data_IF_808735803420
#
_entry.id   IF_808735803420
#
_cell.length_a   1.000
_cell.length_b   1.000
_cell.length_c   1.000
_cell.angle_alpha   90.00
_cell.angle_beta   90.00
_cell.angle_gamma   90.00
#
_symmetry.space_group_name_H-M   'P 1'
#
loop_
_entity.id
_entity.type
_entity.pdbx_description
1 polymer ?
#
# COMPACT_ATOMS: atom_id res chain seq x y z
N UNK A 1 20.07 5.31 -28.14
CA UNK A 1 18.65 5.62 -27.48
C UNK A 1 18.34 7.01 -27.58
N UNK A 2 17.18 7.52 -28.26
CA UNK A 2 17.18 8.43 -28.26
C UNK A 2 16.53 9.41 -27.55
N UNK A 3 17.52 10.61 -26.99
CA UNK A 3 17.08 11.28 -25.82
C UNK A 3 16.01 11.85 -25.84
N UNK A 4 15.64 12.66 -27.06
CA UNK A 4 14.50 13.13 -27.46
C UNK A 4 13.14 12.77 -26.97
N UNK A 5 13.33 11.29 -27.60
CA UNK A 5 11.64 10.16 -27.15
C UNK A 5 11.93 10.01 -25.16
N UNK A 6 12.69 10.47 -24.50
CA UNK A 6 12.68 10.17 -23.50
C UNK A 6 12.32 11.50 -22.98
N UNK A 7 12.59 12.46 -23.02
CA UNK A 7 12.34 14.47 -22.53
C UNK A 7 11.12 14.04 -22.93
N UNK A 8 10.18 13.59 -24.49
CA UNK A 8 9.10 14.01 -24.63
C UNK A 8 8.14 13.07 -23.85
N UNK A 9 8.44 12.03 -23.40
CA UNK A 9 7.66 11.24 -21.89
C UNK A 9 7.35 11.84 -21.11
N UNK A 10 8.59 12.27 -20.66
CA UNK A 10 8.53 13.18 -19.09
C UNK A 10 7.66 14.53 -19.34
N UNK A 11 7.20 15.26 -20.20
CA UNK A 11 6.66 16.19 -20.41
C UNK A 11 5.24 15.72 -20.24
N UNK A 12 4.54 15.11 -20.36
CA UNK A 12 3.31 14.10 -20.30
C UNK A 12 2.36 13.83 -18.59
N UNK A 13 1.52 14.25 -18.39
CA UNK A 13 1.22 13.78 -17.09
C UNK A 13 1.32 12.41 -17.17
N UNK A 14 1.48 11.99 -15.45
CA UNK A 14 1.81 10.23 -15.09
C UNK A 14 0.36 9.41 -16.16
N UNK A 15 -0.62 10.06 -15.77
CA UNK A 15 -1.60 9.06 -16.22
C UNK A 15 -1.29 9.17 -18.07
N UNK A 16 -1.46 10.20 -18.69
CA UNK A 16 -1.08 10.10 -20.27
C UNK A 16 -0.47 9.05 -20.51
N UNK A 17 1.82 8.96 -20.18
CA UNK A 17 2.59 7.98 -20.24
C UNK A 17 2.39 6.62 -19.59
N UNK A 18 1.34 6.56 -18.71
CA UNK A 18 1.07 4.81 -18.56
C UNK A 18 -0.19 4.30 -19.44
N UNK A 19 -0.89 4.84 -19.90
CA UNK A 19 -2.35 4.84 -21.03
C UNK A 19 -1.60 4.80 -22.46
N UNK A 20 -0.58 5.74 -22.80
CA UNK A 20 0.10 5.76 -23.88
C UNK A 20 1.24 4.23 -24.14
N UNK A 21 1.93 4.18 -23.13
CA UNK A 21 2.49 2.99 -23.37
C UNK A 21 2.19 1.41 -23.11
N UNK A 22 0.69 1.33 -22.54
CA UNK A 22 0.08 0.71 -22.26
C UNK A 22 -1.23 -0.15 -23.42
N UNK A 23 -1.91 0.63 -23.80
CA UNK A 23 -2.66 1.00 -24.88
C UNK A 23 -3.19 2.64 -25.88
N UNK A 24 -1.67 2.38 -26.93
CA UNK A 24 -2.02 3.57 -27.44
C UNK A 24 -3.11 3.94 -28.29
N UNK A 25 -3.35 5.14 -28.38
CA UNK A 25 -4.83 5.50 -28.99
C UNK A 25 -6.04 5.49 -28.45
N UNK A 26 -6.45 4.74 -27.10
CA UNK A 26 -7.47 4.84 -26.29
C UNK A 26 -8.09 5.44 -25.30
N UNK A 27 -7.64 6.90 -25.30
CA UNK A 27 -7.51 7.79 -24.30
C UNK A 27 -9.14 8.21 -23.62
N UNK A 28 -9.90 7.89 -24.67
CA UNK A 28 -11.82 7.79 -24.25
C UNK A 28 -12.13 6.91 -23.67
N UNK A 29 -11.84 6.39 -23.12
CA UNK A 29 -12.25 4.98 -22.21
C UNK A 29 -11.75 4.68 -20.94
N UNK A 30 -10.43 5.92 -19.91
CA UNK A 30 -10.45 5.81 -19.29
C UNK A 30 -11.19 5.59 -17.78
N UNK A 31 -12.55 6.32 -18.35
CA UNK A 31 -13.55 6.34 -17.45
C UNK A 31 -14.32 5.22 -17.48
N UNK A 32 -14.66 4.39 -18.50
CA UNK A 32 -14.84 2.55 -18.69
C UNK A 32 -14.02 2.00 -18.10
N UNK A 33 -12.65 1.84 -18.86
CA UNK A 33 -11.88 0.64 -17.56
C UNK A 33 -12.05 0.75 -16.48
N UNK A 34 -11.81 2.29 -15.46
CA UNK A 34 -12.18 2.51 -14.15
C UNK A 34 -13.71 1.87 -13.64
N UNK A 35 -14.73 2.42 -14.48
CA UNK A 35 -16.04 1.80 -14.24
C UNK A 35 -16.21 -0.08 -14.29
N UNK A 36 -15.38 -0.48 -15.23
CA UNK A 36 -15.58 -1.51 -15.70
C UNK A 36 -14.63 -2.60 -14.33
N UNK A 37 -13.60 -1.94 -13.89
CA UNK A 37 -12.93 -2.29 -12.73
C UNK A 37 -13.75 -2.43 -11.61
N UNK A 38 -14.51 -0.86 -11.21
CA UNK A 38 -15.32 -0.90 -10.00
C UNK A 38 -16.30 -1.60 -9.96
N UNK A 39 -17.06 -2.08 -11.36
CA UNK A 39 -17.95 -3.46 -10.68
C UNK A 39 -17.77 -4.65 -11.05
N UNK A 40 -16.25 -5.00 -11.45
CA UNK A 40 -15.30 -6.15 -11.02
C UNK A 40 -15.56 -6.34 -9.61
N UNK A 41 -14.81 -4.78 -9.02
CA UNK A 41 -14.31 -5.08 -7.70
C UNK A 41 -15.85 -4.97 -6.57
N UNK A 42 -17.08 -4.53 -6.89
CA UNK A 42 -18.65 -4.85 -6.44
C UNK A 42 -18.54 -6.50 -6.54
N UNK A 43 -18.31 -6.86 -7.39
CA UNK A 43 -19.79 -8.10 -7.59
C UNK A 43 -18.56 -9.57 -7.27
N UNK A 44 -16.81 -9.23 -7.29
CA UNK A 44 -16.23 -9.75 -6.05
C UNK A 44 -16.45 -9.77 -4.69
N UNK A 45 -17.04 -8.23 -4.55
CA UNK A 45 -17.19 -8.09 -2.99
C UNK A 45 -18.60 -8.89 -2.20
N UNK A 46 -19.36 -8.99 -2.81
CA UNK A 46 -20.82 -9.33 -2.27
C UNK A 46 -20.52 -10.65 -1.86
N UNK A 47 -20.03 -12.01 -2.01
CA UNK A 47 -19.61 -12.85 -0.99
C UNK A 47 -18.06 -13.00 -0.65
N UNK A 48 -17.99 -11.55 0.46
CA UNK A 48 -16.25 -11.96 0.88
C UNK A 48 -16.60 -12.95 1.93
N UNK A 49 -15.69 -14.22 1.82
CA UNK A 49 -15.22 -14.93 3.05
C UNK A 49 -13.69 -15.14 2.57
N UNK A 50 -12.72 -15.55 3.49
CA UNK A 50 -11.69 -15.87 3.68
C UNK A 50 -10.80 -16.92 2.73
N UNK A 51 -12.03 -17.79 2.82
CA UNK A 51 -11.92 -19.45 1.53
C UNK A 51 -11.93 -18.26 -0.21
N UNK A 52 -13.23 -17.92 -0.23
CA UNK A 52 -13.86 -17.49 -1.64
C UNK A 52 -12.15 -16.61 -1.89
N UNK A 53 -11.70 -15.68 -1.38
CA UNK A 53 -10.61 -14.75 -1.32
C UNK A 53 -8.82 -15.34 -2.00
N UNK A 54 -9.00 -16.44 -0.88
CA UNK A 54 -7.51 -17.00 -1.35
C UNK A 54 -7.28 -17.04 -2.81
N UNK A 55 -8.08 -17.52 -3.67
CA UNK A 55 -8.22 -18.08 -4.94
C UNK A 55 -7.63 -17.04 -6.12
N UNK A 56 -8.38 -16.01 -5.87
CA UNK A 56 -7.96 -14.21 -6.26
C UNK A 56 -7.05 -14.04 -5.89
N UNK A 57 -6.40 -14.53 -4.36
CA UNK A 57 -4.77 -13.75 -3.78
C UNK A 57 -4.10 -14.48 -4.08
N UNK A 58 -4.10 -16.08 -5.03
CA UNK A 58 -3.35 -16.84 -4.63
C UNK A 58 -2.65 -16.25 -7.04
N UNK A 59 -3.78 -15.54 -7.13
CA UNK A 59 -3.96 -15.58 -9.11
C UNK A 59 -3.10 -14.33 -9.04
N UNK A 60 -3.21 -13.36 -7.93
CA UNK A 60 -2.28 -12.51 -7.11
C UNK A 60 -0.63 -12.43 -7.64
N UNK A 61 -1.03 -13.22 -6.44
CA UNK A 61 0.54 -13.46 -5.66
C UNK A 61 1.42 -13.98 -7.29
N UNK A 62 0.44 -14.97 -8.08
CA UNK A 62 1.35 -15.47 -9.25
C UNK A 62 2.02 -14.53 -10.33
N UNK A 63 0.78 -13.20 -10.22
CA UNK A 63 0.81 -12.08 -11.14
C UNK A 63 1.97 -11.47 -11.13
N UNK A 64 2.34 -11.08 -9.60
CA UNK A 64 3.42 -10.50 -8.77
C UNK A 64 4.72 -10.84 -9.05
N UNK A 65 4.83 -12.42 -8.87
CA UNK A 65 5.99 -13.33 -9.00
C UNK A 65 6.26 -13.17 -10.65
N UNK A 66 5.13 -13.16 -11.46
CA UNK A 66 5.73 -13.58 -12.54
C UNK A 66 6.03 -11.77 -13.20
N UNK A 67 5.38 -11.08 -12.66
CA UNK A 67 5.66 -9.56 -13.66
C UNK A 67 7.22 -9.03 -12.67
N UNK A 68 7.19 -9.57 -11.61
CA UNK A 68 9.02 -9.50 -10.74
C UNK A 68 9.82 -10.04 -11.12
N UNK A 69 10.02 -10.95 -11.76
CA UNK A 69 10.55 -12.38 -12.82
C UNK A 69 10.73 -10.73 -13.86
N UNK A 70 9.97 -10.79 -15.10
CA UNK A 70 10.36 -10.24 -16.07
C UNK A 70 10.77 -8.74 -15.53
N UNK A 71 11.08 -7.78 -14.51
CA UNK A 71 11.58 -6.79 -13.99
C UNK A 71 13.37 -7.59 -13.53
N UNK A 72 13.57 -8.57 -13.14
CA UNK A 72 14.82 -8.79 -12.24
C UNK A 72 15.43 -9.44 -14.25
N UNK A 73 14.48 -9.89 -14.90
CA UNK A 73 15.02 -10.53 -15.87
C UNK A 73 16.08 -8.84 -17.09
N UNK A 74 15.42 -8.27 -16.79
CA UNK A 74 14.94 -6.74 -17.44
C UNK A 74 16.44 -5.72 -16.62
N UNK A 75 16.49 -6.15 -15.31
CA UNK A 75 17.38 -5.37 -14.42
C UNK A 75 18.93 -6.08 -15.01
N UNK A 76 19.11 -7.57 -14.89
CA UNK A 76 20.21 -8.06 -14.78
C UNK A 76 20.53 -8.21 -16.75
N UNK A 77 19.93 -8.28 -17.55
CA UNK A 77 20.33 -8.26 -19.47
C UNK A 77 20.58 -6.42 -19.69
N UNK A 78 19.32 -5.39 -18.97
CA UNK A 78 19.93 -3.82 -18.99
C UNK A 78 21.42 -3.78 -18.84
N UNK A 79 22.02 -4.14 -17.65
CA UNK A 79 23.49 -3.97 -17.71
C UNK A 79 23.50 -3.30 -15.95
N UNK A 80 24.39 -3.93 -15.02
CA UNK A 80 24.29 -2.71 -13.56
C UNK A 80 25.58 -1.83 -13.86
N UNK A 81 24.84 -0.89 -13.49
CA UNK A 81 25.83 0.24 -13.31
C UNK A 81 27.43 -0.18 -12.07
N UNK A 82 28.03 0.62 -12.41
CA UNK A 82 29.48 0.36 -11.39
C UNK A 82 28.87 0.95 -9.60
N UNK A 83 28.70 0.41 -8.93
CA UNK A 83 28.16 0.71 -7.24
C UNK A 83 29.44 2.06 -6.97
N UNK A 84 30.55 2.35 -7.86
CA UNK A 84 31.18 3.40 -7.57
C UNK A 84 31.28 4.46 -7.76
N UNK A 85 30.72 4.74 -8.99
CA UNK A 85 29.68 5.76 -9.64
C UNK A 85 28.72 6.56 -9.30
N UNK A 86 27.78 5.76 -7.98
CA UNK A 86 26.91 6.24 -7.59
C UNK A 86 27.33 7.32 -6.26
N UNK A 87 26.08 8.29 -6.09
CA UNK A 87 26.77 9.10 -4.81
C UNK A 87 26.79 7.89 -3.18
N UNK A 88 27.45 8.47 -3.18
CA UNK A 88 27.66 7.61 -1.28
C UNK A 88 27.11 7.79 -0.32
N UNK A 89 26.17 8.68 -0.25
CA UNK A 89 25.20 9.47 0.56
C UNK A 89 23.50 10.12 -0.12
N UNK A 90 23.16 10.15 0.79
CA UNK A 90 21.76 11.11 0.19
C UNK A 90 21.23 12.00 1.47
N UNK A 91 20.13 13.18 1.00
CA UNK A 91 20.07 14.22 1.82
C UNK A 91 19.26 13.58 3.17
N UNK A 92 19.48 14.18 4.92
CA UNK A 92 18.42 13.98 5.63
C UNK A 92 17.05 13.81 5.25
N UNK A 93 16.71 15.03 4.60
CA UNK A 93 15.16 15.05 3.75
C UNK A 93 15.10 13.69 3.26
N UNK A 94 15.75 13.85 1.97
CA UNK A 94 15.23 12.19 1.53
C UNK A 94 14.92 10.87 2.38
N UNK A 95 16.18 10.68 3.36
CA UNK A 95 15.99 9.76 4.22
C UNK A 95 14.64 9.66 5.02
N UNK A 96 14.10 10.78 5.37
CA UNK A 96 12.83 10.70 5.94
C UNK A 96 11.78 10.21 5.15
N UNK A 97 12.00 10.72 3.97
CA UNK A 97 10.85 10.48 2.79
C UNK A 97 11.05 8.56 2.66
N UNK A 98 12.11 8.57 2.50
CA UNK A 98 12.44 6.83 2.42
C UNK A 98 12.03 5.91 4.00
N UNK A 99 11.96 6.68 4.95
CA UNK A 99 11.74 5.96 5.99
C UNK A 99 10.31 5.94 6.15
N UNK A 100 9.60 7.04 5.65
CA UNK A 100 7.68 6.37 5.82
C UNK A 100 7.70 5.64 4.91
N UNK A 101 8.06 5.57 3.73
CA UNK A 101 7.94 4.39 2.70
C UNK A 101 8.12 3.23 3.18
N UNK A 102 9.25 2.91 4.05
CA UNK A 102 9.50 1.92 4.85
C UNK A 102 9.16 1.15 5.62
N UNK A 103 8.49 2.00 6.54
CA UNK A 103 7.45 1.40 6.86
C UNK A 103 5.79 1.18 6.73
N UNK A 104 5.59 1.95 5.51
CA UNK A 104 4.28 1.74 4.81
C UNK A 104 5.01 0.49 3.89
N UNK A 105 5.90 -0.24 3.67
CA UNK A 105 6.32 -1.68 2.91
C UNK A 105 5.34 -2.64 4.07
N UNK A 106 5.90 -2.62 4.98
CA UNK A 106 5.76 -3.41 6.34
C UNK A 106 4.38 -3.87 6.75
N UNK A 107 3.37 -2.81 6.02
CA UNK A 107 2.08 -2.44 6.87
C UNK A 107 1.00 -4.04 6.55
N UNK A 108 1.19 -4.58 7.45
CA UNK A 108 0.29 -5.69 7.19
C UNK A 108 -0.60 -6.22 8.23
N UNK A 109 -0.78 -5.22 9.56
CA UNK A 109 -1.26 -5.89 11.02
C UNK A 109 -2.42 -6.11 10.72
N UNK A 110 -3.63 -5.29 9.83
CA UNK A 110 -4.63 -5.24 9.69
C UNK A 110 -4.98 -6.70 9.37
N UNK A 111 -4.59 -7.27 8.80
CA UNK A 111 -4.81 -8.31 8.28
C UNK A 111 -4.63 -9.54 9.18
N UNK A 112 -3.82 -9.66 9.66
CA UNK A 112 -2.37 -10.46 10.63
C UNK A 112 -3.56 -11.42 11.63
N UNK A 113 -4.41 -10.47 12.23
CA UNK A 113 -5.54 -11.44 13.15
C UNK A 113 -6.57 -12.20 12.02
N UNK A 114 -7.60 -11.75 11.42
CA UNK A 114 -7.74 -12.33 10.62
C UNK A 114 -7.62 -13.56 9.89
N UNK A 115 -6.27 -13.47 9.19
CA UNK A 115 -5.59 -15.11 8.67
C UNK A 115 -5.17 -15.20 10.10
N UNK A 116 -4.83 -15.00 10.94
CA UNK A 116 -4.26 -16.41 11.77
C UNK A 116 -5.88 -17.01 12.22
N UNK A 117 -6.66 -16.39 12.70
CA UNK A 117 -7.99 -16.90 13.13
C UNK A 117 -8.59 -17.81 11.80
N UNK A 118 -7.84 -18.03 11.06
CA UNK A 118 -8.66 -18.77 9.64
C UNK A 118 -7.53 -20.00 9.37
N UNK A 119 -6.35 -19.55 10.20
CA UNK A 119 -5.34 -21.01 9.66
C UNK A 119 -5.50 -22.37 10.71
N UNK A 120 -5.19 -23.48 10.17
CA UNK A 120 -5.58 -24.45 10.82
C UNK A 120 -4.84 -24.87 12.39
N UNK A 121 -3.42 -24.15 12.43
CA UNK A 121 -2.28 -24.04 13.16
C UNK A 121 -2.53 -22.97 13.72
N UNK A 122 -3.05 -21.67 14.39
CA UNK A 122 -3.20 -20.80 14.63
C UNK A 122 -1.74 -20.35 15.32
N UNK A 123 -1.32 -20.62 16.31
CA UNK A 123 -0.33 -20.39 17.33
C UNK A 123 1.25 -20.89 16.30
N UNK A 124 0.92 -21.34 15.32
CA UNK A 124 2.36 -21.22 14.72
C UNK A 124 2.37 -20.15 13.17
N UNK A 125 1.73 -19.36 13.22
CA UNK A 125 1.47 -18.24 12.75
C UNK A 125 2.73 -16.96 13.56
N UNK A 126 2.88 -17.24 14.81
CA UNK A 126 3.76 -16.20 15.06
C UNK A 126 5.05 -17.04 16.05
N UNK A 127 5.10 -18.00 15.44
CA UNK A 127 6.60 -18.85 15.72
C UNK A 127 7.69 -18.55 15.25
N UNK A 128 8.99 -19.10 15.76
CA UNK A 128 10.06 -18.05 15.15
C UNK A 128 10.24 -18.40 13.58
N UNK A 129 10.08 -19.57 13.17
CA UNK A 129 10.19 -19.93 11.61
C UNK A 129 8.37 -20.20 11.23
N UNK A 130 7.38 -19.71 12.14
CA UNK A 130 6.17 -19.36 11.65
C UNK A 130 6.02 -18.37 10.36
N UNK A 131 4.45 -18.82 9.88
CA UNK A 131 3.74 -17.80 8.78
C UNK A 131 4.34 -16.34 8.65
N UNK A 132 4.30 -15.41 9.77
CA UNK A 132 4.22 -14.28 10.09
C UNK A 132 6.03 -13.79 9.53
N UNK A 133 7.04 -14.24 10.39
CA UNK A 133 8.41 -13.86 10.23
C UNK A 133 8.60 -14.48 9.26
N UNK A 134 8.63 -15.50 8.40
CA UNK A 134 8.79 -16.24 7.24
C UNK A 134 8.85 -15.19 5.87
N UNK A 135 7.13 -14.89 6.09
CA UNK A 135 6.78 -13.71 4.80
C UNK A 135 7.52 -12.46 4.99
N UNK A 136 7.93 -12.40 6.06
CA UNK A 136 8.15 -10.77 6.73
C UNK A 136 9.90 -10.85 6.03
N UNK A 137 10.75 -11.66 6.78
CA UNK A 137 11.85 -12.17 5.42
C UNK A 137 12.17 -11.88 4.51
N UNK A 138 11.20 -12.94 3.64
CA UNK A 138 11.35 -12.92 2.43
C UNK A 138 11.16 -11.46 1.31
N UNK A 139 9.66 -11.00 1.79
CA UNK A 139 9.46 -9.77 1.60
C UNK A 139 10.52 -8.32 1.70
N UNK A 140 11.20 -8.65 3.23
CA UNK A 140 12.39 -7.44 3.16
C UNK A 140 13.45 -7.88 2.41
N UNK A 141 13.56 -9.28 1.97
CA UNK A 141 14.72 -9.48 0.71
C UNK A 141 14.18 -9.07 -0.86
N UNK A 142 13.25 -9.59 -0.94
CA UNK A 142 12.70 -8.79 -2.21
C UNK A 142 12.88 -7.46 -2.58
N UNK A 143 12.41 -6.73 -1.56
CA UNK A 143 12.20 -5.19 -1.66
C UNK A 143 13.58 -4.64 -1.51
N UNK A 144 14.82 -5.34 -0.48
CA UNK A 144 16.30 -4.56 -0.90
C UNK A 144 16.20 -5.28 -1.98
N UNK A 145 16.52 -6.15 -2.69
CA UNK A 145 16.95 -6.71 -4.00
C UNK A 145 16.37 -5.91 -4.85
N UNK A 146 14.86 -5.22 -5.21
CA UNK A 146 14.32 -4.82 -6.15
C UNK A 146 14.93 -3.10 -5.71
N UNK A 147 14.96 -2.69 -4.54
CA UNK A 147 15.49 -1.41 -4.46
C UNK A 147 17.48 -1.30 -5.06
N UNK A 148 17.74 -2.07 -4.76
CA UNK A 148 19.35 -2.28 -4.77
C UNK A 148 19.83 -2.26 -6.33
N UNK A 149 19.55 -3.23 -6.98
CA UNK A 149 19.43 -3.51 -8.01
C UNK A 149 18.65 -2.50 -9.36
N UNK A 150 17.60 -1.93 -8.37
CA UNK A 150 16.97 -1.38 -9.70
C UNK A 150 17.68 0.39 -9.84
N UNK A 151 17.78 0.68 -8.63
CA UNK A 151 18.87 2.04 -7.80
C UNK A 151 20.51 1.62 -9.03
N UNK A 152 20.99 0.25 -8.57
CA UNK A 152 22.20 0.24 -9.29
C UNK A 152 21.76 0.17 -11.09
N UNK A 153 20.80 -0.25 -11.93
CA UNK A 153 20.43 -0.24 -13.01
C UNK A 153 20.13 1.46 -13.54
N UNK A 154 19.23 2.54 -13.06
CA UNK A 154 18.85 3.28 -13.18
C UNK A 154 19.33 4.50 -12.63
N UNK A 155 20.27 4.58 -11.56
CA UNK A 155 20.68 5.29 -10.74
C UNK A 155 19.69 6.51 -10.65
N UNK A 156 20.17 7.93 -10.55
CA UNK A 156 18.94 9.13 -10.26
C UNK A 156 17.80 9.42 -11.28
N UNK A 157 17.99 8.77 -12.43
CA UNK A 157 16.88 8.97 -13.68
C UNK A 157 15.72 7.66 -13.30
N UNK A 158 15.20 7.07 -12.03
CA UNK A 158 14.78 6.19 -11.21
C UNK A 158 13.22 6.96 -11.14
N UNK A 159 12.36 6.27 -11.75
CA UNK A 159 10.82 7.04 -11.39
C UNK A 159 10.36 6.30 -10.26
N UNK A 160 9.28 6.86 -9.56
CA UNK A 160 8.77 6.82 -8.28
C UNK A 160 8.27 5.39 -8.36
N UNK A 161 8.17 4.70 -9.61
CA UNK A 161 7.73 3.17 -9.90
C UNK A 161 8.35 3.10 -10.69
N UNK A 162 9.00 1.56 -10.44
CA UNK A 162 10.25 1.11 -11.37
C UNK A 162 9.35 0.20 -12.77
N UNK A 163 8.50 -0.07 -12.31
CA UNK A 163 7.80 0.04 -13.73
C UNK A 163 7.41 0.77 -15.28
N UNK A 164 7.89 2.36 -14.63
CA UNK A 164 7.67 3.12 -15.33
C UNK A 164 9.09 3.39 -15.79
N UNK A 165 10.47 2.33 -15.29
CA UNK A 165 11.46 2.65 -16.01
C UNK A 165 11.96 1.52 -17.26
N UNK A 166 10.62 0.48 -16.96
CA UNK A 166 10.93 -0.60 -18.17
C UNK A 166 9.93 -0.23 -19.44
N UNK A 167 10.99 -0.41 -20.70
CA UNK A 167 10.24 -0.13 -22.00
C UNK A 167 9.28 -0.90 -22.60
N UNK A 168 8.00 -0.54 -22.88
CA UNK A 168 7.24 -1.54 -23.33
C UNK A 168 7.63 -2.33 -24.70
N UNK A 169 8.10 -2.88 -24.60
CA UNK A 169 8.96 -4.36 -25.63
C UNK A 169 7.81 -4.97 -25.45
N UNK A 170 7.87 -6.07 -26.73
CA UNK A 170 7.63 -7.19 -26.78
C UNK A 170 6.90 -7.87 -25.84
N UNK A 171 8.52 -8.22 -25.17
CA UNK A 171 8.09 -9.43 -23.65
C UNK A 171 7.81 -8.66 -22.06
N UNK A 172 8.04 -6.99 -22.17
CA UNK A 172 8.35 -6.49 -20.74
C UNK A 172 6.85 -5.23 -20.70
N UNK A 173 6.15 -5.47 -22.18
CA UNK A 173 4.93 -5.19 -21.87
C UNK A 173 3.48 -5.87 -21.47
N UNK A 174 3.77 -7.01 -20.54
CA UNK A 174 3.06 -7.38 -19.75
C UNK A 174 3.32 -6.92 -17.83
N UNK A 175 4.55 -6.49 -17.86
CA UNK A 175 4.40 -6.22 -16.19
C UNK A 175 3.77 -5.40 -15.93
N UNK A 176 3.64 -4.61 -16.99
CA UNK A 176 2.17 -3.80 -16.47
C UNK A 176 0.89 -3.82 -15.94
N UNK A 177 0.22 -4.92 -17.16
CA UNK A 177 -0.66 -5.80 -16.84
C UNK A 177 -0.88 -6.54 -15.82
N UNK A 178 0.44 -7.15 -15.67
CA UNK A 178 0.05 -8.32 -14.57
C UNK A 178 0.69 -8.00 -13.16
N UNK A 179 0.83 -6.68 -12.92
CA UNK A 179 0.28 -5.36 -11.83
C UNK A 179 -0.25 -5.24 -11.45
N UNK A 180 -0.91 -4.65 -12.70
CA UNK A 180 -2.79 -4.28 -12.63
C UNK A 180 -3.46 -5.27 -12.47
N UNK A 181 -3.38 -6.22 -12.67
CA UNK A 181 -4.18 -7.49 -12.30
C UNK A 181 -3.81 -8.17 -10.95
N UNK A 182 -2.51 -8.05 -10.14
CA UNK A 182 -2.43 -8.89 -9.23
C UNK A 182 -2.77 -7.48 -7.80
N UNK A 183 -2.58 -5.95 -8.05
CA UNK A 183 -3.31 -5.14 -7.32
C UNK A 183 -4.70 -4.63 -7.24
N UNK A 184 -5.47 -5.65 -8.52
CA UNK A 184 -6.86 -5.68 -8.22
C UNK A 184 -7.35 -6.37 -8.15
N UNK A 185 -6.69 -7.66 -7.41
CA UNK A 185 -6.79 -8.81 -6.81
C UNK A 185 -7.14 -8.90 -5.36
N UNK A 186 -5.75 -8.01 -5.32
CA UNK A 186 -5.22 -7.62 -3.84
C UNK A 186 -5.95 -6.94 -3.25
N UNK A 187 -6.60 -6.07 -3.89
CA UNK A 187 -7.57 -4.83 -3.15
C UNK A 187 -8.91 -5.81 -2.32
N UNK A 188 -9.24 -6.92 -2.85
CA UNK A 188 -10.21 -7.75 -2.18
C UNK A 188 -9.97 -8.15 -0.83
N UNK A 189 -8.52 -8.69 -0.71
CA UNK A 189 -7.77 -8.79 0.69
C UNK A 189 -8.15 -7.57 1.35
N UNK A 190 -7.46 -6.66 1.22
CA UNK A 190 -7.52 -5.98 2.18
C UNK A 190 -9.11 -5.07 2.40
N UNK A 191 -9.57 -5.14 1.62
CA UNK A 191 -11.30 -4.32 1.49
C UNK A 191 -12.10 -5.49 2.54
N UNK A 192 -11.59 -6.59 3.10
CA UNK A 192 -11.90 -7.94 3.84
C UNK A 192 -12.17 -7.05 5.35
N UNK A 193 -11.15 -6.48 5.62
CA UNK A 193 -10.75 -5.71 7.38
C UNK A 193 -12.33 -4.80 7.41
N UNK A 194 -12.10 -3.65 6.58
CA UNK A 194 -13.28 -2.83 6.79
C UNK A 194 -14.49 -3.36 6.94
N UNK A 195 -14.91 -4.06 6.21
CA UNK A 195 -15.94 -5.05 5.75
C UNK A 195 -16.47 -5.74 6.94
N UNK A 196 -15.66 -6.22 7.10
CA UNK A 196 -16.08 -6.96 9.11
C UNK A 196 -15.91 -5.92 9.89
N UNK A 197 -15.22 -5.00 10.33
CA UNK A 197 -15.27 -4.18 11.18
C UNK A 197 -16.85 -3.27 11.05
N UNK A 198 -16.98 -2.27 9.76
CA UNK A 198 -18.25 -2.07 9.59
C UNK A 198 -19.73 -2.95 9.54
N UNK A 199 -19.59 -4.58 9.46
CA UNK A 199 -20.75 -5.09 10.11
C UNK A 199 -20.61 -5.21 11.36
N UNK A 200 -19.40 -5.63 12.34
CA UNK A 200 -20.03 -5.30 13.49
C UNK A 200 -20.37 -4.34 13.97
N UNK A 201 -19.94 -3.32 13.20
CA UNK A 201 -20.84 -1.67 13.88
C UNK A 201 -22.29 -1.78 13.48
N UNK A 202 -22.59 -2.18 12.57
CA UNK A 202 -23.90 -2.18 11.76
C UNK A 202 -24.80 -2.99 13.39
N UNK A 203 -24.37 -4.18 13.61
CA UNK A 203 -24.79 -5.26 15.06
C UNK A 203 -24.98 -3.99 16.15
N UNK A 204 -24.47 -3.00 15.99
CA UNK A 204 -25.03 -2.01 17.42
C UNK A 204 -26.21 -0.99 16.98
N UNK A 205 -26.99 -1.10 15.52
CA UNK A 205 -27.69 0.22 15.35
C UNK A 205 -28.51 -0.65 14.75
N UNK A 206 -29.95 -0.53 16.08
CA UNK A 206 -31.16 -0.87 16.40
C UNK A 206 -32.13 -1.60 15.16
N UNK A 207 -32.06 -1.06 14.07
CA UNK A 207 -32.75 -1.55 12.75
C UNK A 207 -32.29 -2.13 12.19
N UNK A 208 -30.84 -2.38 12.04
CA UNK A 208 -30.22 -3.79 11.52
C UNK A 208 -30.19 -5.09 12.36
N UNK A 209 -30.07 -4.54 13.79
CA UNK A 209 -29.88 -5.84 14.76
C UNK A 209 -31.81 -6.36 14.31
N UNK A 210 -32.70 -6.32 13.98
CA UNK A 210 -34.35 -6.47 14.51
C UNK A 210 -34.48 -6.80 13.05
N UNK A 211 -33.77 -6.45 12.38
CA UNK A 211 -34.12 -7.03 10.49
C UNK A 211 -33.94 -8.45 10.97
N UNK A 212 -34.88 -9.11 9.92
CA UNK A 212 -34.66 -10.79 9.13
C UNK A 212 -33.61 -11.20 8.99
N UNK A 213 -32.82 -12.25 9.01
CA UNK A 213 -31.62 -12.68 8.61
C UNK A 213 -31.21 -12.36 7.06
N UNK A 214 -32.63 -12.55 5.98
CA UNK A 214 -32.53 -12.34 4.88
C UNK A 214 -31.73 -10.67 4.57
N UNK A 215 -32.88 -10.32 5.36
CA UNK A 215 -32.41 -8.53 5.42
C UNK A 215 -31.31 -8.00 5.88
N UNK A 216 -30.67 -8.29 6.98
CA UNK A 216 -29.05 -8.22 7.60
C UNK A 216 -28.18 -8.67 6.65
N UNK A 217 -28.37 -9.92 5.34
CA UNK A 217 -27.46 -10.09 4.74
C UNK A 217 -27.32 -8.99 3.59
N UNK A 218 -28.80 -8.47 2.88
CA UNK A 218 -29.17 -7.87 2.36
C UNK A 218 -28.51 -6.36 3.06
N UNK A 219 -28.55 -5.96 3.76
CA UNK A 219 -27.85 -4.40 4.28
C UNK A 219 -26.54 -4.60 4.49
N UNK A 220 -25.68 -6.07 4.87
CA UNK A 220 -24.53 -5.83 4.78
C UNK A 220 -23.98 -6.10 3.31
N UNK A 221 -24.50 -6.51 2.30
CA UNK A 221 -24.10 -6.29 0.67
C UNK A 221 -24.37 -4.88 0.12
N UNK A 222 -25.24 -3.61 0.54
CA UNK A 222 -25.60 -2.63 0.07
C UNK A 222 -24.66 -2.07 1.36
N UNK A 223 -24.43 -2.25 2.38
CA UNK A 223 -23.29 -1.36 3.36
C UNK A 223 -21.65 -1.85 2.25
N UNK A 224 -21.31 -2.35 1.72
CA UNK A 224 -19.91 -2.93 1.26
C UNK A 224 -19.95 -2.21 0.18
N UNK A 225 -21.34 -2.62 -0.66
CA UNK A 225 -21.18 -1.75 -2.29
C UNK A 225 -21.23 0.07 -1.93
N UNK A 226 -21.84 0.43 -0.57
CA UNK A 226 -21.49 1.85 -0.78
C UNK A 226 -20.46 2.42 0.02
N UNK A 227 -19.45 1.26 0.74
CA UNK A 227 -18.61 1.59 1.18
C UNK A 227 -17.46 1.90 -0.26
N UNK A 228 -17.80 0.64 -1.17
CA UNK A 228 -16.73 0.88 -2.23
C UNK A 228 -16.90 2.10 -3.32
N UNK A 229 -18.31 2.07 -3.31
CA UNK A 229 -18.36 3.42 -4.50
C UNK A 229 -18.12 4.66 -3.15
N UNK A 230 -18.36 4.87 -1.97
CA UNK A 230 -17.15 5.77 -1.22
C UNK A 230 -16.19 5.85 -1.78
N UNK A 231 -15.58 4.49 -1.74
CA UNK A 231 -13.80 5.12 -1.75
C UNK A 231 -13.50 5.22 -3.35
N UNK A 232 -14.31 4.46 -4.06
CA UNK A 232 -14.60 5.34 -5.47
C UNK A 232 -15.21 6.74 -5.89
N UNK A 233 -15.91 7.58 -5.38
CA UNK A 233 -16.38 8.51 -5.30
C UNK A 233 -15.36 9.37 -5.21
N UNK A 234 -14.49 9.22 -4.27
CA UNK A 234 -13.37 9.91 -4.00
C UNK A 234 -12.52 10.40 -5.53
N UNK A 235 -12.73 9.14 -6.43
CA UNK A 235 -11.41 9.05 -6.97
C UNK A 235 -11.98 9.34 -8.56
N UNK A 236 -13.14 9.89 -8.88
CA UNK A 236 -13.62 10.63 -10.09
C UNK A 236 -12.99 11.43 -10.67
N UNK A 237 -12.58 11.88 -9.89
CA UNK A 237 -11.71 13.34 -9.67
C UNK A 237 -10.01 12.91 -9.85
N UNK A 238 -9.25 13.37 -10.78
CA UNK A 238 -8.25 13.53 -11.62
C UNK A 238 -7.01 12.59 -10.75
N UNK A 239 -7.20 11.49 -11.06
CA UNK A 239 -5.88 10.38 -10.63
C UNK A 239 -6.03 8.87 -11.53
N UNK A 240 -5.01 8.82 -11.97
CA UNK A 240 -4.63 7.47 -12.78
C UNK A 240 -5.04 5.95 -12.58
N UNK A 241 -5.44 4.98 -13.36
CA UNK A 241 -5.75 4.06 -13.02
C UNK A 241 -4.91 2.73 -12.14
N UNK A 242 -3.30 3.20 -11.92
CA UNK A 242 -2.81 2.03 -11.28
C UNK A 242 -1.95 2.50 -9.58
N UNK A 243 -2.41 4.47 -9.84
CA UNK A 243 -2.11 5.07 -8.37
C UNK A 243 -3.46 4.60 -7.90
N UNK A 244 -4.79 4.74 -8.63
CA UNK A 244 -5.96 4.46 -8.31
C UNK A 244 -6.14 3.40 -7.07
N UNK A 245 -5.60 2.33 -7.63
CA UNK A 245 -5.88 1.09 -6.82
C UNK A 245 -4.57 0.41 -5.92
N UNK A 246 -3.01 1.02 -5.73
CA UNK A 246 -2.44 1.69 -4.78
C UNK A 246 -2.96 2.17 -3.99
N UNK A 247 -3.92 3.44 -4.32
CA UNK A 247 -4.97 4.07 -3.25
C UNK A 247 -6.01 3.82 -2.54
N UNK A 248 -6.31 2.69 -3.62
CA UNK A 248 -7.85 1.77 -2.86
C UNK A 248 -7.10 1.11 -1.83
N UNK A 249 -6.05 0.65 -1.93
CA UNK A 249 -5.60 -0.12 -1.03
C UNK A 249 -4.98 0.36 0.25
N UNK A 250 -4.69 1.82 0.38
CA UNK A 250 -4.54 2.82 1.40
C UNK A 250 -5.61 3.39 2.31
N UNK A 251 -7.30 3.66 1.74
CA UNK A 251 -7.72 4.27 1.72
C UNK A 251 -9.13 3.81 2.65
N UNK A 252 -8.70 2.01 2.29
CA UNK A 252 -9.61 0.39 3.01
C UNK A 252 -8.64 0.71 4.45
N UNK A 253 -7.30 0.88 4.79
CA UNK A 253 -6.26 0.86 5.44
C UNK A 253 -6.79 1.98 6.54
N UNK A 254 -6.63 3.34 6.01
CA UNK A 254 -6.99 4.44 6.36
C UNK A 254 -8.70 4.63 7.12
N UNK A 255 -9.55 4.23 6.58
CA UNK A 255 -11.05 3.64 7.09
C UNK A 255 -10.66 2.80 8.77
N UNK A 256 -9.65 2.08 8.75
CA UNK A 256 -9.51 1.87 10.22
C UNK A 256 -8.67 2.75 11.15
N UNK A 257 -8.41 3.37 10.87
CA UNK A 257 -7.87 4.69 11.27
C UNK A 257 -8.86 5.52 12.25
N UNK A 258 -8.51 6.11 13.73
CA UNK A 258 -9.47 6.88 13.82
C UNK A 258 -8.98 8.97 14.06
N UNK A 259 -8.50 9.25 13.08
CA UNK A 259 -8.35 10.74 12.54
C UNK A 259 -8.65 10.30 10.97
N UNK A 260 -9.48 12.00 10.50
CA UNK A 260 -10.61 11.77 9.40
C UNK A 260 -9.71 11.32 8.18
N UNK A 261 -9.98 9.87 7.30
CA UNK A 261 -9.69 9.57 6.06
C UNK A 261 -9.47 10.43 4.95
N UNK A 262 -10.67 11.41 5.20
CA UNK A 262 -10.82 12.48 4.36
C UNK A 262 -9.67 13.65 4.17
N UNK A 263 -8.87 13.82 5.14
CA UNK A 263 -7.61 14.48 5.58
C UNK A 263 -6.31 13.77 4.21
N UNK A 264 -5.85 12.81 4.51
CA UNK A 264 -5.25 12.13 3.63
C UNK A 264 -5.93 11.89 2.20
N UNK A 265 -7.11 11.25 2.37
CA UNK A 265 -7.32 11.23 0.76
C UNK A 265 -7.63 12.64 -0.06
N UNK A 266 -7.78 13.68 0.71
CA UNK A 266 -7.74 14.91 -0.11
C UNK A 266 -6.41 15.70 -0.43
N UNK A 267 -5.83 15.33 0.33
CA UNK A 267 -4.29 15.97 0.41
C UNK A 267 -3.64 15.00 -0.39
N UNK A 268 -3.64 13.59 -0.61
CA UNK A 268 -3.28 12.96 -1.95
C UNK A 268 -3.79 12.61 -3.34
N UNK A 269 -5.11 13.27 -3.63
CA UNK A 269 -5.32 13.58 -4.96
C UNK A 269 -4.95 15.06 -5.00
N UNK A 270 -4.26 15.73 -4.50
CA UNK A 270 -3.57 16.95 -4.78
C UNK A 270 -2.40 16.69 -5.26
N UNK A 271 -1.97 15.83 -4.85
CA UNK A 271 -0.23 15.56 -5.14
C UNK A 271 0.02 14.02 -6.35
N UNK A 272 0.07 13.83 -7.59
CA UNK A 272 0.57 13.11 -8.44
C UNK A 272 2.14 12.30 -7.87
N UNK A 273 2.22 12.71 -6.96
CA UNK A 273 3.54 11.44 -6.76
C UNK A 273 3.33 10.62 -5.67
N UNK A 274 3.36 9.17 -6.21
CA UNK A 274 3.15 7.98 -5.76
C UNK A 274 4.19 7.73 -4.61
N UNK A 275 5.43 8.47 -4.60
CA UNK A 275 6.78 8.39 -3.47
C UNK A 275 6.44 9.38 -2.70
N UNK A 276 5.64 10.17 -2.39
CA UNK A 276 4.95 11.16 -1.32
C UNK A 276 3.82 11.13 -0.65
N UNK A 277 2.86 10.22 -1.48
CA UNK A 277 1.62 9.80 -1.35
C UNK A 277 2.31 8.73 -0.34
N UNK A 278 3.36 7.21 -0.97
CA UNK A 278 3.44 6.59 0.06
C UNK A 278 4.01 7.08 1.59
N UNK A 279 5.05 7.47 0.76
CA UNK A 279 5.55 8.48 2.72
C UNK A 279 4.24 9.26 3.45
N UNK A 280 3.65 9.74 3.40
CA UNK A 280 2.42 10.31 3.92
C UNK A 280 1.83 9.43 4.84
N UNK A 281 1.56 8.28 3.87
CA UNK A 281 0.64 7.49 4.44
C UNK A 281 1.47 6.72 5.52
N UNK A 282 2.76 6.50 4.91
CA UNK A 282 3.75 5.29 5.97
C UNK A 282 4.23 5.87 7.39
N UNK A 283 4.23 7.30 7.40
CA UNK A 283 4.64 8.40 8.10
C UNK A 283 3.13 8.79 9.22
N UNK A 284 2.03 9.01 8.84
CA UNK A 284 1.06 8.97 9.26
C UNK A 284 0.01 7.92 9.74
N UNK A 285 -0.41 7.25 8.88
CA UNK A 285 -1.17 6.15 9.37
C UNK A 285 -0.34 4.92 9.76
N UNK A 286 0.43 4.22 9.30
CA UNK A 286 0.95 3.11 9.66
C UNK A 286 2.01 3.33 10.71
N UNK A 287 3.06 4.24 11.31
CA UNK A 287 3.62 4.87 12.30
C UNK A 287 2.51 4.71 13.65
N UNK A 288 1.63 5.77 13.14
CA UNK A 288 0.06 4.99 14.55
C UNK A 288 0.24 3.61 14.54
N UNK A 289 -0.60 2.89 13.92
CA UNK A 289 -1.19 1.54 13.89
C UNK A 289 0.10 0.54 14.58
N UNK A 290 1.32 0.68 13.23
CA UNK A 290 2.09 -0.26 13.70
C UNK A 290 2.85 -0.20 14.68
N UNK A 291 3.70 0.72 15.13
CA UNK A 291 4.87 1.29 15.82
C UNK A 291 4.45 2.35 17.41
N UNK A 292 3.05 3.22 17.34
CA UNK A 292 2.51 3.84 18.25
C UNK A 292 1.54 2.80 19.14
N UNK A 293 0.22 2.19 18.49
CA UNK A 293 -1.47 1.99 18.95
C UNK A 293 -0.29 0.46 19.85
N UNK A 294 0.61 -0.49 19.25
CA UNK A 294 0.87 -1.79 19.70
C UNK A 294 1.26 -1.82 21.09
N UNK A 295 2.56 -0.67 21.14
CA UNK A 295 3.41 -0.73 22.40
C UNK A 295 2.71 0.25 23.74
N UNK A 296 1.86 1.01 22.87
CA UNK A 296 1.07 1.63 24.31
C UNK A 296 -0.17 0.89 24.78
N UNK A 297 -0.71 -0.33 23.98
CA UNK A 297 -1.35 -1.32 24.62
C UNK A 297 -0.87 -2.26 25.16
N UNK A 298 0.40 -3.01 25.03
CA UNK A 298 1.18 -3.87 25.50
C UNK A 298 1.27 -3.10 26.74
N UNK A 299 1.91 -2.09 27.12
CA UNK A 299 2.28 -1.41 28.34
C UNK A 299 0.90 -1.41 29.45
N UNK A 300 0.12 -0.92 28.63
CA UNK A 300 -1.10 -0.59 29.58
C UNK A 300 -1.68 -1.83 30.24
N UNK A 301 -1.45 -2.96 29.00
CA UNK A 301 -2.13 -4.20 29.39
C UNK A 301 -1.48 -5.06 30.25
N UNK A 302 0.17 -4.86 30.56
CA UNK A 302 1.53 -5.47 31.39
C UNK A 302 1.45 -5.12 32.78
N UNK A 303 0.80 -3.64 32.47
CA UNK A 303 1.32 -2.63 33.43
C UNK A 303 0.63 -3.28 35.25
N UNK A 304 -0.41 -4.01 35.41
CA UNK A 304 -0.85 -5.00 36.74
C UNK A 304 -0.11 -5.48 36.84
N UNK A 305 0.17 -6.12 36.30
CA UNK A 305 1.23 -7.58 36.63
C UNK A 305 2.96 -7.22 36.62
N UNK A 306 3.05 -6.10 36.62
CA UNK A 306 4.67 -5.72 36.39
C UNK A 306 5.63 -5.92 37.32
N UNK A 307 5.15 -6.52 38.69
CA UNK A 307 5.59 -7.15 39.59
C UNK A 307 5.98 -8.70 39.25
N UNK A 308 5.44 -9.57 38.27
CA UNK A 308 5.94 -10.56 38.23
C UNK A 308 6.25 -10.78 37.06
N UNK A 309 6.73 -9.84 36.45
CA UNK A 309 7.51 -9.90 35.21
C UNK A 309 9.63 -9.71 35.88
N UNK A 310 9.68 -10.41 35.36
CA UNK A 310 11.32 -10.01 35.79
C UNK A 310 11.82 -8.95 34.57
N UNK A 311 12.86 -8.44 34.76
CA UNK A 311 13.07 -7.36 34.47
C UNK A 311 12.13 -6.42 33.63
N UNK A 312 11.03 -6.32 34.19
CA UNK A 312 9.64 -5.70 33.18
C UNK A 312 10.59 -4.51 32.59
N UNK A 313 11.30 -3.30 33.95
CA UNK A 313 11.13 -1.94 33.24
C UNK A 313 12.46 -2.28 32.05
N UNK A 314 13.29 -3.02 31.71
CA UNK A 314 14.47 -3.39 30.81
C UNK A 314 14.13 -4.04 29.76
N UNK A 315 12.86 -5.11 30.05
CA UNK A 315 12.32 -5.72 28.70
C UNK A 315 11.55 -5.28 28.16
N UNK A 316 9.79 -5.07 29.01
CA UNK A 316 8.98 -4.66 28.46
C UNK A 316 9.20 -2.73 28.21
N UNK A 317 9.12 -2.07 29.29
CA UNK A 317 8.97 -1.14 29.67
C UNK A 317 10.20 -0.05 28.20
N UNK A 318 11.96 -0.54 28.55
CA UNK A 318 12.59 -0.14 27.79
C UNK A 318 12.69 -0.63 25.87
N UNK A 319 12.18 -1.51 25.47
CA UNK A 319 11.57 -2.00 24.11
C UNK A 319 10.60 -1.20 23.60
N UNK A 320 9.54 -0.91 24.48
CA UNK A 320 8.50 -0.45 23.89
C UNK A 320 8.24 1.22 24.07
N UNK A 321 9.22 1.84 24.41
CA UNK A 321 9.27 2.97 24.83
C UNK A 321 10.45 3.58 23.27
N UNK A 322 11.53 2.23 23.17
CA UNK A 322 12.05 3.14 21.64
C UNK A 322 10.97 2.23 20.47
N UNK A 323 10.42 1.70 20.57
CA UNK A 323 9.23 1.52 19.31
C UNK A 323 8.41 2.91 19.36
N UNK A 324 8.05 3.35 20.48
CA UNK A 324 7.56 4.69 20.89
C UNK A 324 8.15 6.15 20.21
N UNK A 325 9.64 6.15 20.58
CA UNK A 325 10.46 6.96 20.46
C UNK A 325 10.76 6.82 18.78
N UNK A 326 11.19 5.88 17.86
CA UNK A 326 10.84 5.21 16.61
C UNK A 326 9.66 5.59 15.46
N UNK A 327 8.44 5.30 16.21
CA UNK A 327 7.51 5.69 15.68
C UNK A 327 7.00 7.01 15.75
N UNK A 328 7.38 7.52 16.88
CA UNK A 328 7.09 9.37 16.75
C UNK A 328 8.16 10.19 15.96
N UNK A 329 9.23 9.97 15.74
CA UNK A 329 10.65 10.43 14.78
C UNK A 329 9.65 9.99 13.54
N UNK A 330 9.55 8.81 13.46
CA UNK A 330 9.13 8.72 11.71
C UNK A 330 7.74 9.11 11.04
N UNK A 331 7.06 9.82 12.05
CA UNK A 331 5.55 10.45 12.21
C UNK A 331 5.87 11.68 11.64
N UNK A 332 7.10 12.54 12.93
CA UNK A 332 6.81 14.04 12.70
C UNK A 332 8.05 14.15 11.82
N UNK A 333 9.54 13.16 11.02
CA UNK A 333 10.45 13.73 10.06
C UNK A 333 9.26 13.02 8.71
N UNK A 334 9.09 12.21 8.46
CA UNK A 334 8.42 11.94 7.31
C UNK A 334 7.12 12.74 7.14
N UNK A 335 6.44 13.13 7.84
CA UNK A 335 5.17 14.22 7.62
C UNK A 335 5.65 15.26 7.38
N UNK A 336 7.14 16.02 7.86
CA UNK A 336 6.77 17.27 7.55
C UNK A 336 8.36 17.38 6.34
N UNK A 337 9.26 16.03 6.02
CA UNK A 337 9.57 16.31 4.57
C UNK A 337 8.97 16.32 3.33
N UNK A 338 7.67 15.41 3.95
CA UNK A 338 6.48 15.02 2.66
C UNK A 338 6.02 16.51 2.38
N UNK A 339 5.32 17.07 3.58
CA UNK A 339 4.45 18.49 3.13
C UNK A 339 4.88 19.67 3.20
N UNK A 340 6.85 19.63 3.29
CA UNK A 340 7.91 20.12 2.43
C UNK A 340 7.79 20.26 1.32
N UNK A 341 8.19 19.09 0.70
CA UNK A 341 8.02 18.99 -0.92
C UNK A 341 7.15 19.23 -1.53
N UNK A 342 5.50 18.44 -1.02
CA UNK A 342 4.74 19.03 -1.41
C UNK A 342 3.89 20.68 -1.67
N UNK A 343 4.31 20.98 -0.76
CA UNK A 343 4.18 22.82 -0.94
C UNK A 343 5.14 23.43 -1.77
N UNK A 344 6.42 23.03 -1.84
CA UNK A 344 7.67 23.24 -2.99
C UNK A 344 7.31 22.54 -4.88
N UNK A 345 6.35 21.58 -4.45
CA UNK A 345 5.83 21.16 -5.70
C UNK A 345 4.69 22.27 -6.23
N UNK A 346 3.63 22.01 -4.85
CA UNK A 346 2.51 23.36 -5.58
C UNK A 346 3.07 24.18 -6.25
N UNK A 347 4.20 24.86 -5.08
CA UNK A 347 4.61 26.52 -5.34
C UNK A 347 5.34 26.85 -6.52
N UNK A 348 6.00 25.59 -7.49
CA UNK A 348 6.94 25.56 -8.55
C UNK A 348 6.23 24.90 -9.71
N UNK A 349 4.83 24.16 -9.27
CA UNK A 349 3.83 23.99 -10.71
C UNK A 349 2.82 25.18 -11.00
N UNK A 350 3.06 26.74 -10.49
CA UNK A 350 2.34 27.47 -10.40
C UNK A 350 2.74 28.47 -11.47
N UNK A 351 4.17 28.63 -11.64
CA UNK A 351 4.74 29.05 -13.33
C UNK A 351 4.77 28.10 -14.37
#
# INVERSE_FOLDING_TARGET
MDQNALKSTRAKPIENQFMESTWPGSYSNLNLIGFVVILLIVMLNIKISIRILSIPSAVAMVSTIAGLTLIFIYLFTSGLGDPSTLPSHTSFHEVCIALGIFIFTFEGVALALPIRNHMHCPDEFVATFGVLNASMVITACLCLMIGFFGYLCFGNDILSSITYNIPSTVVYIAVKPLFVLAIILSYLLQFYVPAVIFGRLMLKMRWHRMSSPEQQSINRKIMRVVLILFTCKSYFIRVSTVDILTFHKVTCLCLVTVLPPFLLDAVAMLVPHLDLMLSLLGSVSSSALSLLVPPVVELIHLWPDRQQISHFYLTVVTKNALLLLVGLFSAICGTAATVIQIITVLRNGGE
#
